data_IF_863744530103
#
_entry.id   IF_863744530103
#
_cell.length_a   1.000
_cell.length_b   1.000
_cell.length_c   1.000
_cell.angle_alpha   90.00
_cell.angle_beta   90.00
_cell.angle_gamma   90.00
#
_symmetry.space_group_name_H-M   'P 1'
#
loop_
_entity.id
_entity.type
_entity.pdbx_description
1 polymer ?
#
# COMPACT_ATOMS: atom_id res chain seq x y z
N UNK A 1 -24.51 -3.82 10.43
CA UNK A 1 -25.14 -4.25 9.21
C UNK A 1 -24.35 -3.81 8.23
N UNK A 2 -24.20 -2.33 8.13
CA UNK A 2 -24.17 -1.35 6.57
C UNK A 2 -22.89 -1.28 6.49
N UNK A 3 -21.76 -1.48 7.00
CA UNK A 3 -20.26 -1.42 6.63
C UNK A 3 -19.67 -2.80 6.04
N UNK A 4 -19.89 -4.01 6.06
CA UNK A 4 -19.69 -4.97 5.50
C UNK A 4 -19.98 -5.14 3.86
N UNK A 5 -21.09 -4.30 3.61
CA UNK A 5 -21.57 -4.18 2.44
C UNK A 5 -20.47 -3.15 1.54
N UNK A 6 -20.05 -2.53 1.94
CA UNK A 6 -18.85 -1.31 1.31
C UNK A 6 -17.81 -1.99 0.74
N UNK A 7 -17.11 -3.16 1.22
CA UNK A 7 -15.68 -3.36 1.52
C UNK A 7 -16.11 -4.24 0.41
N UNK A 8 -16.72 -5.45 -0.38
CA UNK A 8 -16.99 -6.09 -1.22
C UNK A 8 -16.57 -5.35 -2.48
N UNK A 9 -17.70 -3.77 -2.60
CA UNK A 9 -17.79 -2.93 -3.99
C UNK A 9 -16.45 -2.34 -3.96
N UNK A 10 -15.44 -2.16 -2.73
CA UNK A 10 -14.08 -1.88 -3.02
C UNK A 10 -13.22 -2.61 -3.71
N UNK A 11 -13.55 -3.72 -3.53
CA UNK A 11 -12.98 -5.15 -4.19
C UNK A 11 -12.93 -5.45 -6.06
N UNK A 12 -14.46 -5.51 -6.31
CA UNK A 12 -15.22 -5.61 -7.33
C UNK A 12 -14.81 -4.19 -7.93
N UNK A 13 -14.65 -2.74 -7.05
CA UNK A 13 -14.34 -1.44 -8.09
C UNK A 13 -13.32 -1.67 -8.76
N UNK A 14 -12.03 -2.16 -7.82
CA UNK A 14 -10.83 -2.31 -8.21
C UNK A 14 -10.52 -2.98 -9.26
N UNK A 15 -11.22 -4.48 -9.11
CA UNK A 15 -10.72 -5.52 -10.93
C UNK A 15 -11.57 -4.18 -11.89
N UNK A 16 -12.63 -3.88 -11.71
CA UNK A 16 -13.13 -2.76 -13.06
C UNK A 16 -12.41 -1.97 -13.22
N UNK A 17 -11.98 -1.56 -12.74
CA UNK A 17 -10.69 -0.45 -12.86
C UNK A 17 -9.89 -0.63 -13.95
N UNK A 18 -9.03 -1.74 -13.15
CA UNK A 18 -8.32 -2.40 -14.29
C UNK A 18 -8.73 -2.69 -15.92
N UNK A 19 -10.06 -3.61 -15.70
CA UNK A 19 -10.38 -3.93 -17.20
C UNK A 19 -10.47 -2.40 -18.12
N UNK A 20 -10.69 -1.10 -17.85
CA UNK A 20 -11.23 -0.17 -18.37
C UNK A 20 -10.11 1.01 -18.87
N UNK A 21 -9.27 1.03 -17.99
CA UNK A 21 -8.05 2.34 -17.62
C UNK A 21 -6.85 1.86 -18.78
N UNK A 22 -6.82 0.52 -19.59
CA UNK A 22 -5.42 0.16 -20.23
C UNK A 22 -4.96 1.19 -21.75
N UNK A 23 -5.25 2.14 -21.73
CA UNK A 23 -5.45 2.54 -23.29
C UNK A 23 -4.85 4.18 -22.71
N UNK A 24 -4.82 4.73 -22.23
CA UNK A 24 -4.83 6.11 -21.58
C UNK A 24 -3.10 6.38 -20.74
N UNK A 25 -2.08 6.63 -21.32
CA UNK A 25 -0.85 7.25 -21.15
C UNK A 25 0.25 6.61 -20.72
N UNK A 26 0.33 5.47 -21.56
CA UNK A 26 2.01 4.44 -21.28
C UNK A 26 3.26 6.02 -21.70
N UNK A 27 3.16 6.43 -21.07
CA UNK A 27 4.42 7.36 -20.79
C UNK A 27 5.56 6.46 -19.97
N UNK A 28 6.20 6.16 -21.05
CA UNK A 28 7.39 5.66 -21.16
C UNK A 28 8.66 6.16 -20.44
N UNK A 29 8.59 6.55 -19.04
CA UNK A 29 9.84 6.53 -18.24
C UNK A 29 10.30 5.80 -18.34
N UNK A 30 11.64 5.98 -18.27
CA UNK A 30 13.04 5.15 -17.87
C UNK A 30 12.56 4.30 -16.54
N UNK A 31 12.90 3.19 -16.50
CA UNK A 31 12.29 2.54 -14.89
C UNK A 31 13.90 2.74 -13.95
N UNK A 32 13.55 3.18 -12.73
CA UNK A 32 14.48 4.11 -11.73
C UNK A 32 14.21 3.08 -10.62
N UNK A 33 14.96 3.27 -10.02
CA UNK A 33 14.75 2.65 -8.54
C UNK A 33 13.90 3.63 -7.20
N UNK A 34 13.03 3.26 -6.67
CA UNK A 34 12.53 4.12 -5.70
C UNK A 34 12.88 3.99 -4.03
N UNK A 35 13.14 4.76 -3.45
CA UNK A 35 13.09 4.68 -2.25
C UNK A 35 12.06 5.03 -1.92
N UNK A 36 11.14 4.60 -0.61
CA UNK A 36 9.90 5.33 -0.06
C UNK A 36 10.14 5.15 1.62
N UNK A 37 9.76 6.00 1.96
CA UNK A 37 9.69 6.43 3.70
C UNK A 37 7.89 7.27 3.77
N UNK A 38 7.36 6.38 4.74
CA UNK A 38 6.24 6.61 5.24
C UNK A 38 5.93 6.65 6.75
N UNK A 39 4.87 7.18 7.20
CA UNK A 39 4.14 7.56 8.71
C UNK A 39 3.33 7.42 8.32
N UNK A 40 2.33 6.93 9.39
CA UNK A 40 1.08 7.33 9.07
C UNK A 40 0.39 6.38 10.73
N UNK A 41 -1.20 6.12 10.69
CA UNK A 41 -2.31 5.52 11.80
C UNK A 41 -2.53 4.56 11.08
N UNK A 42 -2.39 3.49 11.70
CA UNK A 42 -2.71 2.12 12.14
C UNK A 42 -4.21 2.25 12.96
N UNK A 43 -5.13 1.43 12.92
CA UNK A 43 -6.68 1.19 13.05
C UNK A 43 -7.48 2.28 13.78
N UNK A 44 -7.60 3.00 12.31
CA UNK A 44 -8.19 4.21 11.76
C UNK A 44 -9.52 3.82 11.86
N UNK A 45 -10.25 2.75 12.02
CA UNK A 45 -11.48 2.64 11.79
C UNK A 45 -12.52 2.20 13.05
N UNK A 46 -11.91 1.19 13.79
CA UNK A 46 -12.23 0.89 14.84
C UNK A 46 -11.52 1.44 16.48
N UNK A 47 -10.75 2.27 16.31
CA UNK A 47 -9.31 3.22 17.40
C UNK A 47 -9.30 2.21 18.93
N UNK A 48 -9.50 0.55 18.54
CA UNK A 48 -9.30 -0.07 19.63
C UNK A 48 -7.57 0.06 19.88
N UNK A 49 -6.71 -0.54 18.93
CA UNK A 49 -5.39 -0.29 19.07
C UNK A 49 -4.62 0.44 18.41
N UNK A 50 -5.57 1.26 17.66
CA UNK A 50 -4.86 2.63 17.39
C UNK A 50 -2.98 2.87 17.26
N UNK A 51 -2.21 3.08 16.71
CA UNK A 51 -1.07 3.07 16.87
C UNK A 51 -0.37 3.81 15.62
N UNK A 52 0.99 4.57 16.06
CA UNK A 52 1.55 5.31 14.85
C UNK A 52 2.49 3.90 13.94
N UNK A 53 2.95 4.18 12.68
CA UNK A 53 3.40 3.63 11.97
C UNK A 53 4.03 4.40 10.99
N UNK A 54 5.76 3.78 11.07
CA UNK A 54 6.33 4.30 9.92
C UNK A 54 7.31 3.03 9.30
N UNK A 55 7.45 3.33 8.14
CA UNK A 55 7.81 2.48 6.98
C UNK A 55 9.00 2.74 6.56
N UNK A 56 9.74 1.84 5.99
CA UNK A 56 10.59 2.51 4.42
C UNK A 56 10.31 1.00 3.34
N UNK A 57 10.62 1.62 2.31
CA UNK A 57 10.29 0.41 1.30
C UNK A 57 11.32 0.68 -0.46
N UNK A 58 11.37 -0.48 -1.02
CA UNK A 58 12.40 -0.07 -1.95
C UNK A 58 11.11 -0.64 -2.82
N UNK A 59 11.83 -0.16 -4.14
CA UNK A 59 10.99 -0.57 -5.78
C UNK A 59 12.27 -0.67 -6.88
N UNK A 60 12.70 -1.56 -7.03
CA UNK A 60 13.88 -1.48 -7.61
C UNK A 60 13.24 -1.40 -9.49
N UNK A 61 14.31 -0.67 -10.16
CA UNK A 61 13.98 -0.20 -11.56
C UNK A 61 14.17 -1.70 -12.43
N UNK A 62 12.65 -2.14 -12.21
CA UNK A 62 12.31 -3.57 -12.84
C UNK A 62 11.05 -3.23 -13.10
N UNK A 63 10.42 -3.56 -14.78
CA UNK A 63 8.82 -3.77 -14.37
C UNK A 63 8.53 -5.09 -14.93
N UNK A 64 7.51 -5.51 -14.35
CA UNK A 64 6.86 -6.82 -14.95
C UNK A 64 5.86 -6.06 -15.55
N UNK A 65 5.70 -5.67 -16.81
CA UNK A 65 4.96 -5.36 -18.11
C UNK A 65 4.79 -3.93 -17.22
N UNK A 66 3.43 -3.73 -16.60
CA UNK A 66 2.85 -2.61 -16.17
C UNK A 66 2.94 -1.99 -15.10
N UNK A 67 3.58 -3.29 -14.11
CA UNK A 67 3.54 -3.28 -12.77
C UNK A 67 5.13 -2.97 -12.65
N UNK A 68 5.10 -2.48 -11.31
CA UNK A 68 6.35 -2.10 -10.59
C UNK A 68 6.16 -3.20 -9.18
N UNK A 69 7.63 -4.05 -9.32
CA UNK A 69 7.62 -4.22 -7.91
C UNK A 69 8.06 -3.95 -6.62
N UNK A 70 7.46 -3.90 -5.57
CA UNK A 70 8.22 -3.20 -4.54
C UNK A 70 8.22 -3.96 -3.23
N UNK A 71 9.02 -3.62 -2.49
CA UNK A 71 8.83 -4.30 -0.78
C UNK A 71 9.78 -3.03 0.40
N UNK A 72 9.16 -3.73 1.61
CA UNK A 72 9.59 -2.58 2.34
C UNK A 72 9.36 -3.24 4.12
N UNK A 73 9.28 -2.63 4.95
CA UNK A 73 9.16 -2.83 6.38
C UNK A 73 8.27 -1.96 6.86
N UNK A 74 7.49 -1.92 7.86
CA UNK A 74 6.97 -1.43 8.66
C UNK A 74 6.91 -1.51 10.00
N UNK A 75 6.71 -0.46 11.11
CA UNK A 75 6.77 -0.98 12.57
C UNK A 75 5.97 -0.01 12.51
N UNK A 76 5.20 -0.48 14.44
CA UNK A 76 4.51 0.58 14.85
C UNK A 76 4.77 1.09 15.83
N UNK A 77 4.21 1.47 17.02
CA UNK A 77 4.67 2.19 18.32
C UNK A 77 3.95 0.99 19.07
N UNK A 78 3.16 0.39 18.53
CA UNK A 78 2.84 -1.01 19.36
C UNK A 78 3.49 -2.10 19.54
N UNK A 79 4.73 -1.69 18.53
CA UNK A 79 6.04 -3.14 17.99
C UNK A 79 5.30 -4.56 17.31
N UNK A 80 4.10 -3.69 16.69
CA UNK A 80 4.10 -4.64 15.26
C UNK A 80 4.80 -4.59 14.24
N UNK A 81 5.24 -5.34 13.72
CA UNK A 81 6.23 -5.28 12.71
C UNK A 81 5.16 -6.27 11.35
N UNK A 82 5.60 -5.48 10.23
CA UNK A 82 5.15 -6.09 8.99
C UNK A 82 6.44 -5.47 7.47
N UNK A 83 6.84 -6.99 7.22
CA UNK A 83 7.74 -7.09 5.96
C UNK A 83 6.78 -7.84 5.10
N UNK A 84 6.85 -6.87 3.61
CA UNK A 84 5.88 -7.26 2.72
C UNK A 84 6.72 -7.23 0.88
N UNK A 85 6.39 -7.63 0.49
CA UNK A 85 6.72 -7.89 -1.19
C UNK A 85 5.31 -7.67 -1.62
N UNK A 86 5.54 -7.02 -3.03
CA UNK A 86 4.45 -6.90 -3.62
C UNK A 86 4.73 -6.17 -4.94
N UNK A 87 3.57 -5.72 -5.76
CA UNK A 87 3.62 -5.12 -6.97
C UNK A 87 2.19 -4.15 -6.66
N UNK A 88 2.86 -2.70 -7.65
CA UNK A 88 2.05 -1.21 -7.90
C UNK A 88 1.81 -1.42 -9.02
N UNK A 89 0.89 -0.35 -9.60
CA UNK A 89 0.60 0.38 -10.79
C UNK A 89 0.79 1.62 -10.66
N UNK A 90 1.13 2.96 -10.97
CA UNK A 90 1.51 3.77 -11.21
C UNK A 90 0.33 4.51 -12.68
N UNK A 91 -0.48 5.08 -12.19
CA UNK A 91 -1.44 5.72 -13.54
C UNK A 91 -1.43 7.28 -13.05
N UNK A 92 -0.42 8.06 -13.67
CA UNK A 92 -0.14 9.23 -13.95
C UNK A 92 -1.10 10.12 -14.76
N UNK A 93 -1.29 11.45 -14.05
CA UNK A 93 -2.03 12.51 -14.87
C UNK A 93 -1.48 13.70 -14.59
N UNK A 94 -0.37 14.36 -14.91
CA UNK A 94 0.09 15.52 -15.16
C UNK A 94 1.12 15.19 -14.08
N UNK A 95 1.00 16.07 -12.60
CA UNK A 95 2.01 16.22 -11.99
C UNK A 95 1.45 14.89 -10.72
N UNK A 96 -0.09 14.41 -10.79
CA UNK A 96 -0.66 13.36 -9.75
C UNK A 96 -0.70 12.11 -10.12
N UNK A 97 -0.33 11.01 -9.28
CA UNK A 97 -0.25 9.67 -9.17
C UNK A 97 -1.40 9.19 -8.89
N UNK A 98 -1.84 7.85 -9.54
CA UNK A 98 -2.97 7.22 -8.63
C UNK A 98 -1.92 5.89 -8.82
N UNK A 99 -2.27 5.25 -7.21
CA UNK A 99 -0.94 4.13 -7.69
C UNK A 99 -1.74 2.72 -6.83
N UNK A 100 -2.88 1.85 -7.02
CA UNK A 100 -2.93 0.70 -6.27
C UNK A 100 -2.01 0.24 -6.01
N UNK A 101 -1.97 -0.77 -5.38
CA UNK A 101 -0.74 -1.87 -4.75
C UNK A 101 -1.07 -2.77 -4.22
N UNK A 102 -0.55 -4.29 -3.94
CA UNK A 102 -1.21 -5.32 -3.52
C UNK A 102 0.01 -6.14 -2.69
N UNK A 103 0.31 -6.34 -1.96
CA UNK A 103 1.70 -7.49 -1.12
C UNK A 103 1.32 -7.95 -0.01
N UNK A 104 1.85 -9.56 -0.37
CA UNK A 104 1.28 -10.20 0.78
C UNK A 104 2.66 -9.71 1.52
N UNK A 105 3.01 -9.90 2.90
CA UNK A 105 3.63 -9.76 3.58
C UNK A 105 3.78 -11.05 5.35
N UNK A 106 4.73 -11.04 6.20
CA UNK A 106 4.75 -11.39 7.17
C UNK A 106 4.20 -10.45 8.56
N UNK A 107 3.34 -10.39 9.20
CA UNK A 107 2.48 -9.83 10.60
C UNK A 107 3.03 -10.62 11.36
N UNK A 108 4.03 -9.84 12.69
CA UNK A 108 3.91 -9.83 13.96
C UNK A 108 3.38 -8.45 14.92
N UNK A 109 2.08 -9.15 15.54
CA UNK A 109 1.62 -8.32 16.43
C UNK A 109 2.27 -7.18 17.55
N UNK A 110 3.31 -7.70 18.13
CA UNK A 110 3.54 -7.41 18.92
C UNK A 110 2.60 -6.75 20.28
N UNK A 111 2.34 -5.53 20.65
CA UNK A 111 1.14 -5.25 21.44
C UNK A 111 0.24 -4.44 20.45
N UNK A 112 0.29 -4.45 19.06
CA UNK A 112 -1.03 -4.16 17.94
C UNK A 112 -2.46 -5.13 17.96
N UNK A 113 -2.90 -4.87 17.08
CA UNK A 113 -3.98 -5.45 15.96
C UNK A 113 -3.54 -6.94 16.06
N UNK A 114 -3.89 -8.41 16.78
CA UNK A 114 -4.29 -9.77 16.27
C UNK A 114 -5.26 -9.89 15.20
N UNK A 115 -4.12 -10.14 13.98
CA UNK A 115 -4.79 -10.28 12.97
C UNK A 115 -5.29 -11.93 12.22
N UNK A 116 -4.99 -12.75 13.14
CA UNK A 116 -5.52 -13.93 13.67
C UNK A 116 -4.70 -14.95 12.39
N UNK A 117 -3.31 -14.64 11.92
CA UNK A 117 -2.53 -15.12 11.00
C UNK A 117 -1.51 -14.55 10.55
N UNK A 118 -0.18 -15.15 10.69
CA UNK A 118 1.05 -14.05 10.49
C UNK A 118 1.44 -14.04 9.29
N UNK A 119 0.65 -14.63 8.02
CA UNK A 119 0.47 -14.26 6.28
C UNK A 119 -0.49 -13.42 6.31
N UNK A 120 -0.27 -12.01 5.75
CA UNK A 120 -1.32 -10.94 5.45
C UNK A 120 -1.33 -10.29 4.49
N UNK A 121 -2.21 -10.12 3.73
CA UNK A 121 -2.32 -9.43 2.50
C UNK A 121 -2.61 -7.66 2.71
N UNK A 122 -1.48 -6.82 2.35
CA UNK A 122 -1.99 -5.71 1.86
C UNK A 122 -2.65 -5.25 0.83
N UNK A 123 -3.44 -4.45 0.82
CA UNK A 123 -4.55 -3.64 -0.53
C UNK A 123 -3.86 -1.86 -0.58
N UNK A 124 -3.96 -1.28 -1.44
CA UNK A 124 -3.26 -0.14 -0.50
C UNK A 124 -3.51 0.55 -2.04
N UNK A 125 -3.89 1.97 -1.92
CA UNK A 125 -4.31 2.79 -2.79
C UNK A 125 -3.81 4.11 -2.18
N UNK A 126 -2.77 4.71 -3.01
CA UNK A 126 -1.85 6.22 -3.22
C UNK A 126 -2.51 7.06 -4.19
N UNK A 127 -2.36 8.01 -3.79
CA UNK A 127 -2.53 9.19 -4.40
C UNK A 127 -1.38 10.59 -4.09
N UNK A 128 -0.61 10.12 -5.19
CA UNK A 128 1.00 11.03 -4.90
C UNK A 128 0.84 12.37 -5.87
N UNK A 129 1.51 12.94 -5.18
CA UNK A 129 1.73 14.54 -6.00
C UNK A 129 3.35 14.54 -6.29
N UNK A 130 4.10 15.40 -7.36
CA UNK A 130 5.39 15.59 -8.13
C UNK A 130 5.86 16.44 -7.20
N UNK A 131 6.37 16.51 -6.54
CA UNK A 131 7.01 17.78 -5.91
C UNK A 131 8.33 18.72 -6.49
N UNK A 132 8.89 17.36 -7.38
CA UNK A 132 10.12 17.62 -8.45
C UNK A 132 10.45 16.08 -9.41
N UNK A 133 11.25 16.24 -10.20
CA UNK A 133 11.30 15.66 -11.06
C UNK A 133 12.03 14.12 -10.36
N UNK A 134 12.38 14.29 -9.03
CA UNK A 134 12.55 12.80 -8.30
C UNK A 134 11.90 12.36 -7.44
N UNK A 135 10.99 13.49 -7.02
CA UNK A 135 10.39 12.99 -5.74
C UNK A 135 8.92 13.81 -5.84
N UNK A 136 8.38 12.87 -4.95
CA UNK A 136 6.74 12.52 -5.03
C UNK A 136 6.37 12.74 -3.19
N UNK A 137 5.56 12.89 -3.23
CA UNK A 137 4.78 13.32 -1.29
C UNK A 137 3.46 12.33 -2.06
N UNK A 138 2.82 11.80 -0.93
CA UNK A 138 1.42 11.31 -1.51
C UNK A 138 0.67 10.82 0.42
N UNK A 139 -0.83 10.78 0.02
CA UNK A 139 -1.43 9.99 1.23
C UNK A 139 -1.85 8.76 0.44
N UNK A 140 -1.80 7.50 1.58
CA UNK A 140 -2.29 6.20 1.18
C UNK A 140 -3.46 5.77 2.07
N UNK A 141 -4.42 4.81 1.64
CA UNK A 141 -5.23 4.15 2.12
C UNK A 141 -4.79 2.95 2.40
N UNK A 142 -4.97 1.87 3.32
CA UNK A 142 -4.53 0.45 3.66
C UNK A 142 -5.48 -0.58 3.98
N UNK A 143 -5.66 -1.50 3.54
CA UNK A 143 -6.17 -2.39 4.53
C UNK A 143 -5.56 -3.91 4.77
N UNK A 144 -5.19 -3.97 5.62
CA UNK A 144 -4.34 -5.85 6.16
C UNK A 144 -5.15 -6.53 6.19
N UNK A 145 -5.08 -7.84 5.94
CA UNK A 145 -5.84 -9.11 6.30
C UNK A 145 -5.11 -10.42 5.61
N UNK A 146 -6.07 -11.41 6.40
CA UNK A 146 -5.16 -13.06 6.32
C UNK A 146 -5.93 -13.29 5.60
N UNK A 147 -6.90 -12.67 4.31
CA UNK A 147 -7.60 -13.27 3.52
C UNK A 147 -8.42 -14.75 3.98
N UNK A 148 -9.27 -14.74 5.30
CA UNK A 148 -9.80 -15.98 6.12
C UNK A 148 -8.65 -17.10 6.14
N UNK A 149 -7.48 -17.05 5.69
CA UNK A 149 -6.73 -18.59 6.22
C UNK A 149 -6.34 -18.53 7.62
N UNK A 150 -6.72 -17.19 8.66
CA UNK A 150 -6.57 -17.80 9.84
C UNK A 150 -8.20 -18.48 10.23
N UNK A 151 -7.85 -18.36 11.64
CA UNK A 151 -9.57 -18.81 12.06
C UNK A 151 -10.32 -17.54 12.54
N UNK A 152 -9.86 -15.98 12.48
CA UNK A 152 -10.01 -14.98 12.66
C UNK A 152 -9.47 -14.12 11.28
N UNK A 153 -10.48 -13.29 10.65
CA UNK A 153 -10.01 -12.20 9.99
C UNK A 153 -10.31 -10.82 10.61
N UNK A 154 -10.17 -10.54 11.30
CA UNK A 154 -10.25 -9.09 12.07
C UNK A 154 -9.84 -7.84 10.56
N UNK A 155 -9.19 -7.83 9.69
CA UNK A 155 -8.20 -7.10 9.24
C UNK A 155 -7.92 -5.65 10.05
N UNK A 156 -7.40 -4.53 9.30
CA UNK A 156 -6.93 -3.05 9.86
C UNK A 156 -6.79 -2.54 9.09
N UNK A 157 -7.38 -0.85 8.90
CA UNK A 157 -7.18 0.19 8.01
C UNK A 157 -6.23 0.86 8.92
N UNK A 158 -5.07 1.71 7.77
CA UNK A 158 -4.51 2.20 7.90
C UNK A 158 -4.45 3.47 6.86
N UNK A 159 -4.33 4.73 7.43
CA UNK A 159 -3.63 5.81 6.83
C UNK A 159 -2.22 6.46 6.89
N UNK A 160 -1.67 6.68 5.28
CA UNK A 160 -0.39 7.01 5.48
C UNK A 160 0.20 8.25 4.71
N UNK A 161 0.84 8.99 4.88
CA UNK A 161 1.54 9.78 4.82
C UNK A 161 2.79 9.06 3.94
N UNK A 162 3.30 9.47 2.66
CA UNK A 162 4.65 8.32 1.84
C UNK A 162 5.21 9.89 1.72
N UNK A 163 6.93 9.65 1.47
CA UNK A 163 7.48 10.29 0.39
C UNK A 163 8.53 9.21 -0.40
N UNK A 164 8.23 9.15 -1.55
CA UNK A 164 8.84 8.64 -2.41
C UNK A 164 10.08 9.27 -3.37
N UNK A 165 11.09 8.96 -3.16
CA UNK A 165 12.30 9.43 -4.27
C UNK A 165 12.73 8.51 -5.55
N UNK A 166 13.00 8.97 -6.35
CA UNK A 166 13.65 8.01 -7.41
C UNK A 166 15.40 8.53 -7.13
N UNK A 167 16.18 7.18 -7.29
CA UNK A 167 17.39 6.88 -7.23
C UNK A 167 17.78 6.83 -8.05
N UNK A 168 19.38 7.24 -8.43
CA UNK A 168 20.23 7.25 -9.33
C UNK A 168 19.74 8.58 -10.31
N UNK A 169 21.18 8.69 -11.48
CA UNK A 169 20.44 9.63 -12.49
C UNK A 169 19.79 9.75 -13.21
#
# INVERSE_FOLDING_TARGET
MVVLASIRNVAVGVAAFFGGAAVAAHQRHEPVDLLMASAGWVDVSRRRHSAVELGLGYGPRLRLWAFRPAGGLMVTTKEAVYGWTGIAYDVRIGPLTLTPSFAPGLYRRGRGVDLGYPLEFRSQLEAGYRISDRSRVGMALSHVSNASLGRTNPGVEAVTLLYTRALGR
#
